data_IF_383815785489
#
_entry.id   IF_383815785489
#
_cell.length_a   1.000
_cell.length_b   1.000
_cell.length_c   1.000
_cell.angle_alpha   90.00
_cell.angle_beta   90.00
_cell.angle_gamma   90.00
#
_symmetry.space_group_name_H-M   'P 1'
#
loop_
_entity.id
_entity.type
_entity.pdbx_description
1 polymer ?
#
# COMPACT_ATOMS: atom_id res chain seq x y z
N UNK A 1 25.06 -0.50 -18.92
CA UNK A 1 24.44 1.06 -18.67
C UNK A 1 25.17 1.59 -19.80
N UNK A 2 24.95 0.85 -21.05
CA UNK A 2 25.69 1.64 -22.31
C UNK A 2 24.88 1.57 -23.33
N UNK A 3 25.05 0.54 -23.98
CA UNK A 3 23.80 0.03 -25.25
C UNK A 3 22.68 -0.10 -25.03
N UNK A 4 22.22 -0.82 -24.35
CA UNK A 4 20.62 -1.27 -23.95
C UNK A 4 20.01 0.00 -23.11
N UNK A 5 20.95 0.99 -22.69
CA UNK A 5 20.29 2.05 -21.93
C UNK A 5 20.14 3.28 -23.25
N UNK A 6 18.38 3.62 -23.28
CA UNK A 6 17.77 4.58 -23.93
C UNK A 6 18.42 6.03 -23.50
N UNK A 7 19.63 6.11 -24.01
CA UNK A 7 20.71 7.74 -23.43
C UNK A 7 19.52 8.52 -24.58
N UNK A 8 19.30 9.94 -24.00
CA UNK A 8 19.14 11.14 -24.58
C UNK A 8 20.16 10.94 -26.12
N UNK A 9 19.64 11.91 -26.96
CA UNK A 9 20.56 11.89 -28.08
C UNK A 9 21.27 11.19 -29.63
N UNK A 10 20.99 10.08 -28.44
CA UNK A 10 21.55 8.88 -28.85
C UNK A 10 20.59 7.27 -29.72
N UNK A 11 20.72 7.08 -31.52
CA UNK A 11 20.34 6.63 -32.11
C UNK A 11 20.14 4.90 -30.95
N UNK A 12 19.24 4.64 -30.45
CA UNK A 12 19.29 3.29 -29.67
C UNK A 12 18.22 2.39 -30.32
N UNK A 13 17.92 0.92 -30.26
CA UNK A 13 17.27 0.01 -30.87
C UNK A 13 16.10 -0.16 -30.09
N UNK A 14 15.30 -0.42 -29.91
CA UNK A 14 14.04 -0.63 -29.16
C UNK A 14 13.24 -1.74 -30.13
N UNK A 15 12.53 -2.56 -28.43
CA UNK A 15 10.87 -3.02 -29.11
C UNK A 15 10.13 -2.51 -28.68
N UNK A 16 9.22 -1.76 -30.00
CA UNK A 16 8.16 -1.07 -29.79
C UNK A 16 6.64 -1.52 -29.73
N UNK A 17 6.07 -1.61 -28.83
CA UNK A 17 4.77 -1.44 -28.64
C UNK A 17 3.87 -0.40 -29.27
N UNK A 18 2.81 -0.25 -30.59
CA UNK A 18 1.76 0.64 -30.46
C UNK A 18 0.95 0.01 -30.02
N UNK A 19 0.14 1.13 -29.23
CA UNK A 19 -1.30 1.01 -28.76
C UNK A 19 -2.19 1.98 -29.17
N UNK A 20 -3.30 1.58 -29.85
CA UNK A 20 -4.47 2.53 -29.82
C UNK A 20 -5.53 2.38 -28.91
N UNK A 21 -6.04 3.76 -28.70
CA UNK A 21 -6.95 4.04 -27.52
C UNK A 21 -8.17 4.98 -27.78
N UNK A 22 -9.39 3.97 -27.15
CA UNK A 22 -10.40 5.18 -27.75
C UNK A 22 -9.94 6.27 -26.49
N UNK A 23 -10.83 7.45 -26.63
CA UNK A 23 -11.11 8.11 -25.95
C UNK A 23 -11.40 8.26 -24.34
N UNK A 24 -12.09 6.97 -23.83
CA UNK A 24 -12.37 6.24 -22.97
C UNK A 24 -11.57 5.53 -22.18
N UNK A 25 -9.73 5.25 -22.72
CA UNK A 25 -9.18 4.79 -22.90
C UNK A 25 -9.55 3.05 -23.11
N UNK A 26 -10.16 2.47 -24.16
CA UNK A 26 -10.00 1.45 -24.31
C UNK A 26 -8.97 1.24 -25.51
N UNK A 27 -8.51 -0.29 -25.15
CA UNK A 27 -7.27 -0.60 -25.98
C UNK A 27 -8.21 -1.58 -27.26
N UNK A 28 -7.99 -0.35 -28.13
CA UNK A 28 -8.82 -1.00 -29.77
C UNK A 28 -7.70 -2.01 -30.87
N UNK A 29 -6.52 -1.95 -31.00
CA UNK A 29 -4.90 -2.20 -31.71
C UNK A 29 -4.07 -2.29 -30.58
N UNK A 30 -3.29 -3.07 -31.50
CA UNK A 30 -1.96 -3.25 -30.63
C UNK A 30 -0.98 -3.92 -31.94
N UNK A 31 0.32 -2.87 -32.46
CA UNK A 31 1.35 -3.79 -33.02
C UNK A 31 2.23 -3.32 -32.32
N UNK A 32 3.49 -4.43 -32.70
CA UNK A 32 4.68 -4.43 -32.06
C UNK A 32 5.86 -4.70 -33.17
N UNK A 33 7.01 -3.98 -33.09
CA UNK A 33 7.88 -3.98 -33.98
C UNK A 33 9.42 -3.62 -33.49
N UNK A 34 10.34 -4.15 -34.69
CA UNK A 34 11.93 -3.69 -33.80
C UNK A 34 11.86 -2.22 -34.28
N UNK A 35 12.77 -1.12 -33.57
CA UNK A 35 12.55 0.47 -33.92
C UNK A 35 13.75 0.96 -33.46
N UNK A 36 14.33 2.26 -34.62
CA UNK A 36 15.69 2.68 -34.17
C UNK A 36 14.95 3.78 -33.52
N UNK A 37 15.04 4.74 -32.23
CA UNK A 37 14.59 6.00 -31.77
C UNK A 37 15.67 6.49 -30.84
N UNK A 38 15.39 8.21 -31.17
CA UNK A 38 16.63 8.92 -30.45
C UNK A 38 15.43 9.43 -29.02
N UNK A 39 15.80 9.58 -28.07
CA UNK A 39 15.05 10.17 -27.03
C UNK A 39 15.78 11.64 -26.65
N UNK A 40 14.57 12.50 -26.85
CA UNK A 40 14.94 13.73 -27.39
C UNK A 40 15.29 14.18 -25.71
N UNK A 41 14.71 13.67 -24.35
CA UNK A 41 15.02 14.65 -23.42
C UNK A 41 14.95 13.28 -22.17
N UNK A 42 15.76 12.93 -21.13
CA UNK A 42 15.54 12.23 -19.68
C UNK A 42 15.32 13.09 -19.09
N UNK A 43 14.31 12.72 -18.59
CA UNK A 43 13.27 13.34 -17.69
C UNK A 43 14.04 13.05 -16.30
N UNK A 44 13.73 13.59 -14.87
CA UNK A 44 13.60 13.33 -13.43
C UNK A 44 12.38 13.00 -12.88
N UNK A 45 11.47 12.21 -11.90
CA UNK A 45 10.54 12.28 -11.98
C UNK A 45 9.70 13.53 -10.86
N UNK A 46 10.96 14.29 -10.30
CA UNK A 46 10.85 15.87 -9.61
C UNK A 46 10.29 16.47 -11.00
N UNK A 47 11.40 16.43 -11.88
CA UNK A 47 11.15 17.61 -12.77
C UNK A 47 9.77 17.14 -13.41
N UNK A 48 9.20 16.31 -13.54
CA UNK A 48 7.80 16.16 -14.13
C UNK A 48 6.38 16.36 -13.22
N UNK A 49 7.00 16.11 -11.81
CA UNK A 49 6.05 16.86 -10.90
C UNK A 49 6.25 18.33 -10.85
N UNK A 50 7.01 18.93 -11.24
CA UNK A 50 7.59 20.28 -11.39
C UNK A 50 6.65 21.06 -12.33
N UNK A 51 6.96 20.13 -13.76
CA UNK A 51 6.05 20.47 -14.56
C UNK A 51 4.51 20.25 -14.35
N UNK A 52 4.12 18.99 -14.09
CA UNK A 52 2.74 19.40 -13.42
C UNK A 52 2.07 20.28 -12.64
N UNK A 53 2.80 20.58 -11.55
CA UNK A 53 2.14 21.90 -10.79
C UNK A 53 2.57 23.23 -10.71
N UNK A 54 3.57 23.17 -11.90
CA UNK A 54 3.67 24.79 -12.73
C UNK A 54 4.17 24.59 -14.34
N UNK A 55 3.21 24.84 -15.27
CA UNK A 55 3.17 24.08 -16.51
C UNK A 55 3.73 25.62 -17.23
N UNK A 56 3.46 26.21 -17.09
CA UNK A 56 3.93 27.49 -17.54
C UNK A 56 5.23 28.28 -17.27
N UNK A 57 5.80 27.86 -16.34
CA UNK A 57 7.43 27.56 -15.29
C UNK A 57 7.99 26.71 -16.30
N UNK A 58 7.46 25.94 -17.26
CA UNK A 58 8.22 24.92 -17.94
C UNK A 58 8.01 25.05 -19.58
N UNK A 59 7.56 26.44 -20.06
CA UNK A 59 7.25 26.40 -21.62
C UNK A 59 8.47 26.77 -21.76
N UNK A 60 9.07 27.55 -21.55
CA UNK A 60 10.49 28.48 -22.12
C UNK A 60 11.68 26.93 -21.75
N UNK A 61 11.24 25.99 -20.76
CA UNK A 61 12.43 25.38 -20.32
C UNK A 61 12.14 24.32 -21.58
N UNK A 62 11.32 23.80 -21.68
CA UNK A 62 11.20 22.46 -22.71
C UNK A 62 10.69 23.18 -24.54
N UNK A 63 10.91 22.41 -25.62
CA UNK A 63 10.36 22.60 -26.22
C UNK A 63 8.86 22.24 -26.79
N UNK A 64 8.28 23.02 -27.73
CA UNK A 64 6.88 23.05 -27.61
C UNK A 64 6.38 21.38 -28.46
N UNK A 65 7.65 20.86 -28.47
CA UNK A 65 6.90 19.27 -29.24
C UNK A 65 6.72 18.36 -27.84
N UNK A 66 7.62 18.49 -27.05
CA UNK A 66 7.79 18.05 -25.80
C UNK A 66 7.04 18.26 -24.66
N UNK A 67 7.08 20.00 -24.48
CA UNK A 67 5.59 20.50 -23.75
C UNK A 67 4.52 19.60 -23.72
N UNK A 68 4.39 19.81 -25.10
CA UNK A 68 2.94 19.25 -25.31
C UNK A 68 2.59 17.75 -25.18
N UNK A 69 3.73 16.98 -25.49
CA UNK A 69 3.92 15.43 -25.05
C UNK A 69 4.03 15.27 -23.65
N UNK A 70 4.51 15.76 -22.61
CA UNK A 70 4.55 15.67 -21.62
C UNK A 70 2.69 15.65 -21.05
N UNK A 71 2.67 17.07 -20.98
CA UNK A 71 0.98 17.04 -21.03
C UNK A 71 -0.45 16.19 -20.97
N UNK A 72 -0.07 15.75 -22.61
CA UNK A 72 -1.09 14.77 -23.41
C UNK A 72 -0.44 12.92 -22.69
N UNK A 73 0.67 12.52 -22.23
CA UNK A 73 0.80 11.54 -21.65
C UNK A 73 0.39 11.33 -20.09
N UNK A 74 0.22 12.90 -19.46
CA UNK A 74 -0.40 13.02 -18.17
C UNK A 74 -1.78 12.66 -18.30
N UNK A 75 -2.48 13.41 -19.34
CA UNK A 75 -4.18 13.03 -19.78
C UNK A 75 -4.96 12.13 -19.50
N UNK A 76 -3.20 11.26 -20.68
CA UNK A 76 -3.76 9.57 -21.22
C UNK A 76 -3.77 8.38 -19.89
N UNK A 77 -2.54 8.81 -19.41
CA UNK A 77 -2.58 7.81 -17.91
C UNK A 77 -3.71 8.20 -17.56
N UNK A 78 -3.78 9.21 -16.67
CA UNK A 78 -5.06 9.52 -15.59
C UNK A 78 -6.63 9.05 -15.97
N UNK A 79 -6.44 8.94 -17.41
CA UNK A 79 -8.03 8.43 -18.19
C UNK A 79 -7.61 6.51 -18.09
N UNK A 80 -6.56 6.13 -18.15
CA UNK A 80 -6.20 4.35 -18.35
C UNK A 80 -6.25 4.45 -16.92
N UNK A 81 -5.96 5.08 -15.45
CA UNK A 81 -5.89 5.10 -14.60
C UNK A 81 -7.38 4.81 -13.97
N UNK A 82 -7.90 5.75 -13.97
CA UNK A 82 -9.18 5.77 -13.77
C UNK A 82 -10.24 4.63 -14.44
N UNK A 83 -10.09 4.20 -15.60
CA UNK A 83 -10.79 2.94 -15.73
C UNK A 83 -10.42 1.58 -15.33
N UNK A 84 -8.43 1.89 -14.92
CA UNK A 84 -8.06 0.38 -14.47
C UNK A 84 -8.86 0.42 -13.32
N UNK A 85 -8.92 1.73 -12.33
CA UNK A 85 -9.53 1.44 -11.02
C UNK A 85 -10.94 1.45 -10.68
N UNK A 86 -12.27 2.15 -11.87
CA UNK A 86 -13.49 1.37 -11.82
C UNK A 86 -13.67 0.56 -12.05
N UNK A 87 -12.79 -0.37 -12.70
CA UNK A 87 -13.00 -1.75 -13.48
C UNK A 87 -12.59 -2.87 -12.14
N UNK A 88 -11.94 -2.14 -10.96
CA UNK A 88 -11.48 -2.81 -9.88
C UNK A 88 -10.80 -3.63 -9.28
N UNK A 89 -9.41 -2.18 -10.07
CA UNK A 89 -7.87 -2.85 -9.79
C UNK A 89 -7.97 -2.26 -8.28
N UNK A 90 -7.19 -2.83 -7.23
CA UNK A 90 -6.38 -2.92 -6.12
C UNK A 90 -5.41 -2.13 -5.88
N UNK A 91 -5.47 -0.76 -5.70
CA UNK A 91 -4.08 -0.05 -5.13
C UNK A 91 -3.50 0.17 -4.08
N UNK A 92 -2.56 -0.54 -3.60
CA UNK A 92 -2.06 -0.72 -2.40
C UNK A 92 -1.07 0.08 -2.68
N UNK A 93 -0.77 1.58 -1.69
CA UNK A 93 0.64 1.91 -1.64
C UNK A 93 1.16 2.04 -0.10
N UNK A 94 2.26 0.76 -0.35
CA UNK A 94 2.72 0.96 0.47
C UNK A 94 4.51 2.11 0.60
N UNK A 95 4.66 2.69 0.77
CA UNK A 95 5.90 3.67 0.86
C UNK A 95 7.02 2.90 1.24
N UNK A 96 7.68 2.95 0.10
CA UNK A 96 8.94 2.19 -0.07
C UNK A 96 9.95 3.21 0.77
N UNK A 97 11.07 2.42 1.60
CA UNK A 97 12.32 2.65 2.73
C UNK A 97 13.46 2.82 1.50
N UNK A 98 13.98 4.35 1.28
CA UNK A 98 14.99 4.72 0.41
C UNK A 98 16.06 4.64 1.45
N UNK A 99 16.95 4.50 1.37
CA UNK A 99 18.25 4.63 2.24
C UNK A 99 19.18 5.60 1.78
N UNK A 100 19.81 7.02 2.21
CA UNK A 100 20.27 8.03 1.95
C UNK A 100 21.55 8.38 2.34
N UNK A 101 22.72 8.17 1.56
CA UNK A 101 23.62 8.14 1.25
C UNK A 101 24.50 9.11 1.37
N UNK A 102 25.55 9.19 2.27
CA UNK A 102 26.43 10.20 1.93
C UNK A 102 27.91 10.10 0.73
N UNK A 103 28.28 11.63 0.62
CA UNK A 103 29.90 11.50 -0.46
C UNK A 103 30.66 10.23 0.11
N UNK A 104 31.11 9.85 1.34
CA UNK A 104 31.76 9.02 2.13
C UNK A 104 31.08 7.59 1.94
N UNK A 105 29.45 7.05 0.77
CA UNK A 105 29.23 6.03 1.19
C UNK A 105 28.69 5.37 2.28
N UNK A 106 28.22 6.31 3.65
CA UNK A 106 28.26 5.59 4.71
C UNK A 106 26.42 6.32 4.61
N UNK A 107 25.85 5.80 5.52
CA UNK A 107 24.72 5.84 5.55
C UNK A 107 23.84 7.29 6.32
N UNK A 108 23.39 8.11 5.55
CA UNK A 108 22.97 9.37 6.31
C UNK A 108 21.67 9.57 6.79
N UNK A 109 20.60 8.61 6.64
CA UNK A 109 19.58 8.48 6.95
C UNK A 109 18.62 7.56 6.30
N UNK A 110 17.35 7.65 6.10
CA UNK A 110 16.21 6.99 5.18
C UNK A 110 14.55 7.71 5.02
N UNK A 111 14.14 7.67 3.94
CA UNK A 111 13.18 8.28 3.52
C UNK A 111 12.02 6.97 2.88
N UNK A 112 10.52 7.67 3.50
CA UNK A 112 9.76 6.96 2.93
C UNK A 112 10.27 7.54 1.20
N UNK A 113 9.98 6.89 -0.02
CA UNK A 113 9.48 7.19 -1.30
C UNK A 113 8.00 7.96 -1.47
N UNK A 114 7.73 8.96 -1.80
CA UNK A 114 6.22 8.68 -2.33
C UNK A 114 5.60 8.75 -3.60
N UNK A 115 4.79 8.31 -4.05
CA UNK A 115 4.40 8.19 -5.43
C UNK A 115 3.63 9.17 -5.60
N UNK A 116 3.56 9.70 -6.47
CA UNK A 116 3.52 10.65 -6.97
C UNK A 116 2.53 10.48 -8.82
N UNK A 117 2.47 11.82 -8.94
CA UNK A 117 1.17 11.31 -10.48
C UNK A 117 2.45 11.65 -11.60
N UNK A 118 3.67 11.39 -11.89
CA UNK A 118 5.05 11.59 -12.48
C UNK A 118 5.69 9.95 -12.39
N UNK A 119 4.99 9.35 -11.12
CA UNK A 119 5.35 7.79 -11.29
C UNK A 119 4.16 7.03 -11.64
N UNK A 120 3.15 7.46 -11.31
CA UNK A 120 1.60 7.06 -12.04
C UNK A 120 1.71 7.10 -13.61
N UNK A 121 2.21 8.09 -14.24
CA UNK A 121 2.24 8.43 -15.90
C UNK A 121 2.73 6.84 -16.24
N UNK A 122 4.08 6.93 -15.75
CA UNK A 122 5.11 5.77 -16.26
C UNK A 122 4.03 4.29 -16.07
N UNK A 123 4.12 4.32 -14.50
CA UNK A 123 3.26 2.96 -14.61
C UNK A 123 2.04 2.95 -15.46
N UNK A 124 1.35 3.32 -15.60
CA UNK A 124 -0.53 2.87 -16.36
C UNK A 124 0.46 3.11 -17.64
N UNK A 125 1.64 3.71 -18.35
CA UNK A 125 2.40 2.79 -19.63
C UNK A 125 2.90 1.75 -19.73
N UNK A 126 3.16 0.95 -18.45
CA UNK A 126 4.10 0.23 -18.72
C UNK A 126 2.90 -1.18 -18.36
N UNK A 127 2.01 -1.03 -17.22
CA UNK A 127 0.62 -1.53 -17.45
C UNK A 127 0.11 -1.67 -18.74
N UNK A 128 -0.13 -0.62 -19.41
CA UNK A 128 -0.59 -0.53 -20.90
C UNK A 128 0.13 -1.76 -21.76
N UNK A 129 1.48 -1.44 -22.14
CA UNK A 129 2.13 -2.30 -22.74
C UNK A 129 2.66 -3.90 -21.89
N UNK A 130 2.29 -3.80 -21.13
CA UNK A 130 2.39 -5.40 -20.57
C UNK A 130 1.44 -6.19 -21.07
N UNK A 131 -0.05 -5.43 -20.66
CA UNK A 131 -1.37 -6.19 -20.92
C UNK A 131 -1.47 -6.19 -22.38
N UNK A 132 -1.14 -5.14 -23.52
CA UNK A 132 -1.21 -5.09 -24.86
C UNK A 132 -0.28 -6.53 -25.21
N UNK A 133 0.52 -6.74 -24.93
CA UNK A 133 1.56 -7.49 -25.40
C UNK A 133 1.27 -8.93 -24.81
N UNK A 134 0.78 -9.30 -23.72
CA UNK A 134 -0.08 -10.35 -23.25
C UNK A 134 -1.30 -10.79 -23.91
N UNK A 135 -1.63 -9.76 -24.01
CA UNK A 135 -2.96 -10.45 -25.25
C UNK A 135 -2.59 -10.77 -26.77
N UNK A 136 -1.46 -10.28 -27.00
CA UNK A 136 -1.37 -10.29 -28.64
C UNK A 136 -0.71 -11.34 -28.86
N UNK A 137 -0.09 -11.67 -27.53
CA UNK A 137 0.53 -13.50 -27.54
C UNK A 137 -0.65 -14.62 -27.49
N UNK A 138 -1.32 -14.08 -25.97
CA UNK A 138 -2.75 -15.13 -25.78
C UNK A 138 -3.44 -15.17 -27.33
N UNK A 139 -3.45 -14.10 -28.35
CA UNK A 139 -4.72 -14.53 -29.40
C UNK A 139 -3.87 -15.42 -30.37
N UNK A 140 -2.93 -15.31 -30.34
CA UNK A 140 -1.85 -16.14 -31.27
C UNK A 140 -1.96 -17.72 -30.51
N UNK A 141 -2.40 -18.22 -29.38
CA UNK A 141 -2.43 -19.46 -28.58
C UNK A 141 -0.67 -19.62 -28.24
N UNK A 142 -0.03 -18.98 -27.94
CA UNK A 142 1.28 -19.30 -27.68
C UNK A 142 1.04 -19.48 -25.88
N UNK A 143 1.60 -20.26 -25.35
CA UNK A 143 2.49 -20.51 -23.94
C UNK A 143 3.66 -19.46 -23.78
N UNK A 144 3.38 -18.64 -22.65
CA UNK A 144 4.34 -17.39 -22.60
C UNK A 144 4.28 -17.56 -20.88
N UNK A 145 5.32 -16.65 -20.20
CA UNK A 145 5.66 -16.52 -18.85
C UNK A 145 4.35 -15.30 -18.94
N UNK A 146 3.32 -15.52 -18.10
CA UNK A 146 2.12 -14.52 -17.30
C UNK A 146 2.72 -14.42 -16.58
N UNK A 147 2.75 -13.19 -15.80
CA UNK A 147 2.61 -12.57 -14.46
C UNK A 147 1.47 -12.81 -13.51
N UNK A 148 1.27 -14.08 -13.02
CA UNK A 148 0.02 -14.31 -12.43
C UNK A 148 -0.19 -13.91 -11.19
N UNK A 149 -1.27 -13.58 -10.54
CA UNK A 149 -1.43 -13.06 -9.55
C UNK A 149 -2.83 -13.81 -8.77
N UNK A 150 -2.94 -15.23 -8.22
CA UNK A 150 -4.07 -15.84 -7.38
C UNK A 150 -5.12 -14.81 -6.80
N UNK A 151 -6.72 -15.07 -7.06
CA UNK A 151 -7.40 -14.60 -5.70
C UNK A 151 -6.84 -15.12 -4.39
N UNK A 152 -7.08 -14.18 -3.43
CA UNK A 152 -6.82 -14.16 -2.18
C UNK A 152 -7.76 -15.75 -1.48
N UNK A 153 -7.00 -16.27 -0.52
CA UNK A 153 -7.66 -17.57 -0.10
C UNK A 153 -8.79 -17.04 1.03
N UNK A 154 -10.27 -17.88 0.87
CA UNK A 154 -11.23 -17.59 1.81
C UNK A 154 -10.98 -16.91 3.43
N UNK A 155 -10.19 -17.86 3.68
CA UNK A 155 -9.52 -18.15 5.28
C UNK A 155 -9.00 -16.79 5.38
N UNK A 156 -8.31 -16.05 4.73
CA UNK A 156 -7.39 -15.31 4.46
C UNK A 156 -8.25 -13.29 4.33
N UNK A 157 -9.27 -14.20 3.52
CA UNK A 157 -10.52 -12.46 3.39
C UNK A 157 -11.01 -12.85 4.61
N UNK A 158 -11.67 -13.74 5.33
CA UNK A 158 -12.53 -13.61 6.73
C UNK A 158 -12.09 -13.52 7.42
N UNK A 159 -10.51 -13.17 7.58
CA UNK A 159 -9.86 -13.03 8.71
C UNK A 159 -9.51 -11.16 8.32
N UNK A 160 -9.44 -10.85 7.01
CA UNK A 160 -9.40 -9.15 6.83
C UNK A 160 -10.69 -8.78 7.02
N UNK A 161 -11.64 -9.06 6.56
CA UNK A 161 -13.05 -8.91 7.27
C UNK A 161 -13.49 -8.72 8.65
N UNK A 162 -12.85 -9.34 9.68
CA UNK A 162 -12.92 -9.45 10.89
C UNK A 162 -12.14 -8.05 11.39
N UNK A 163 -11.01 -7.92 10.98
CA UNK A 163 -10.05 -7.22 10.90
C UNK A 163 -10.25 -5.59 11.14
N UNK A 164 -11.21 -5.46 9.55
CA UNK A 164 -11.73 -4.13 9.34
C UNK A 164 -12.98 -3.70 9.98
N UNK A 165 -13.59 -5.05 10.65
CA UNK A 165 -14.61 -4.43 11.10
C UNK A 165 -14.92 -4.49 12.62
N UNK A 166 -13.13 -4.58 13.46
CA UNK A 166 -12.80 -3.93 14.75
C UNK A 166 -12.04 -2.70 14.59
N UNK A 167 -11.16 -2.37 13.37
CA UNK A 167 -11.41 -0.84 13.35
C UNK A 167 -12.53 0.34 13.26
N UNK A 168 -13.92 -0.46 13.23
CA UNK A 168 -15.04 0.65 12.83
C UNK A 168 -15.62 0.79 11.75
N UNK A 169 -14.67 -0.16 10.62
CA UNK A 169 -15.31 0.46 9.67
C UNK A 169 -16.31 -0.51 9.02
N UNK A 170 -16.98 -0.25 8.58
CA UNK A 170 -17.95 -1.00 8.16
C UNK A 170 -17.96 -1.53 6.99
N UNK A 171 -17.87 -3.33 7.01
CA UNK A 171 -18.06 -3.74 5.95
C UNK A 171 -18.80 -5.33 6.19
N UNK A 172 -19.58 -5.82 5.10
CA UNK A 172 -20.01 -7.06 5.49
C UNK A 172 -19.17 -7.99 5.38
N UNK A 173 -18.99 -8.55 4.13
CA UNK A 173 -17.99 -9.33 3.89
C UNK A 173 -16.95 -8.63 2.90
N UNK A 174 -15.50 -9.37 3.01
CA UNK A 174 -14.64 -8.50 1.82
C UNK A 174 -14.07 -9.80 0.74
N UNK A 175 -14.90 -10.74 0.07
CA UNK A 175 -14.62 -11.81 -0.80
C UNK A 175 -14.91 -11.33 -2.38
N UNK A 176 -15.51 -9.70 -2.56
CA UNK A 176 -15.40 -9.02 -3.55
C UNK A 176 -14.23 -7.90 -3.48
N UNK A 177 -13.30 -7.89 -4.76
CA UNK A 177 -12.01 -7.02 -4.96
C UNK A 177 -13.03 -5.66 -4.78
N UNK A 178 -14.14 -5.52 -5.40
CA UNK A 178 -14.85 -3.84 -5.25
C UNK A 178 -15.39 -3.43 -3.63
N UNK A 179 -15.49 -4.70 -2.65
CA UNK A 179 -15.54 -4.24 -0.99
C UNK A 179 -14.19 -3.85 -0.36
N UNK A 180 -13.18 -4.79 -1.08
CA UNK A 180 -11.60 -4.74 -0.77
C UNK A 180 -11.31 -3.23 -0.97
N UNK A 181 -11.34 -2.49 -2.20
CA UNK A 181 -11.33 -1.35 -3.01
C UNK A 181 -11.66 -0.28 -1.75
N UNK A 182 -13.36 -0.53 -1.59
CA UNK A 182 -13.98 0.15 -0.87
C UNK A 182 -13.43 0.38 0.46
N UNK A 183 -12.92 -0.22 0.98
CA UNK A 183 -12.34 -0.12 2.22
C UNK A 183 -11.22 0.10 2.48
N UNK A 184 -10.22 0.35 1.24
CA UNK A 184 -8.80 0.46 1.02
C UNK A 184 -9.11 2.55 0.89
N UNK A 185 -10.53 2.15 0.02
CA UNK A 185 -10.91 3.87 -0.23
C UNK A 185 -10.81 4.87 1.11
N UNK A 186 -12.25 4.21 1.88
CA UNK A 186 -12.49 4.77 2.70
C UNK A 186 -11.42 4.93 3.88
N UNK A 187 -10.60 4.73 3.63
CA UNK A 187 -9.11 5.14 4.61
C UNK A 187 -8.46 5.16 4.22
N UNK A 188 -8.50 5.96 3.21
CA UNK A 188 -7.33 6.94 2.56
C UNK A 188 -7.31 8.20 3.55
N UNK A 189 -6.09 8.84 4.02
CA UNK A 189 -5.78 9.68 4.79
C UNK A 189 -5.83 9.89 5.98
N UNK A 190 -6.59 8.76 6.68
CA UNK A 190 -7.10 8.37 7.42
C UNK A 190 -5.77 7.50 8.57
N UNK A 191 -6.12 7.84 10.10
CA UNK A 191 -4.58 7.11 10.94
C UNK A 191 -4.71 5.68 10.85
N UNK A 192 -5.63 4.85 9.86
CA UNK A 192 -6.07 3.56 9.95
C UNK A 192 -5.50 3.05 8.77
N UNK A 193 -4.97 4.38 7.41
CA UNK A 193 -4.73 3.41 6.10
C UNK A 193 -3.23 2.40 6.27
N UNK A 194 -2.43 2.78 6.85
CA UNK A 194 -1.11 2.02 6.54
C UNK A 194 -1.64 0.31 7.60
N UNK A 195 -2.78 0.37 8.53
CA UNK A 195 -2.65 -0.88 8.92
C UNK A 195 -3.66 -1.91 8.28
N UNK A 196 -4.57 -1.05 7.45
CA UNK A 196 -5.74 -1.70 6.34
C UNK A 196 -5.24 -2.11 4.95
N UNK A 197 -3.84 -1.06 4.71
CA UNK A 197 -2.96 -1.63 3.26
C UNK A 197 -2.20 -2.74 3.78
N UNK A 198 -1.41 -2.88 5.48
CA UNK A 198 -0.69 -4.11 5.84
C UNK A 198 -1.94 -5.06 5.64
N UNK A 199 -2.73 -5.20 6.29
CA UNK A 199 -3.96 -6.68 6.56
C UNK A 199 -4.25 -6.87 4.88
N UNK A 200 -4.59 -5.79 4.02
CA UNK A 200 -5.22 -6.29 2.77
C UNK A 200 -3.91 -6.42 2.13
N UNK A 201 -2.21 -6.37 2.17
CA UNK A 201 -1.26 -6.97 1.58
C UNK A 201 -1.25 -8.21 1.91
N UNK A 202 -0.60 -8.87 3.36
CA UNK A 202 -1.34 -9.88 4.14
C UNK A 202 -2.17 -11.08 3.55
N UNK A 203 -3.37 -10.40 3.10
CA UNK A 203 -4.33 -11.56 2.24
C UNK A 203 -4.24 -11.98 1.19
N UNK A 204 -3.54 -10.81 0.39
CA UNK A 204 -3.31 -11.39 -0.98
C UNK A 204 -2.26 -12.21 -1.17
N UNK A 205 -2.34 -12.79 -2.66
CA UNK A 205 -1.15 -14.21 -2.87
C UNK A 205 0.22 -12.91 -3.48
N UNK A 206 1.00 -13.88 -3.04
CA UNK A 206 2.54 -13.32 -3.92
C UNK A 206 2.25 -13.76 -5.43
N UNK A 207 2.51 -12.93 -6.92
CA UNK A 207 2.46 -12.66 -8.22
C UNK A 207 3.75 -13.63 -8.48
N UNK A 208 3.77 -14.28 -9.19
CA UNK A 208 4.99 -15.38 -9.87
C UNK A 208 4.92 -15.28 -11.07
N UNK A 209 5.80 -15.64 -11.86
CA UNK A 209 5.83 -16.25 -13.56
C UNK A 209 5.42 -17.68 -13.44
N UNK A 210 4.63 -17.83 -14.41
CA UNK A 210 3.62 -18.96 -14.95
C UNK A 210 3.58 -19.04 -16.10
N UNK A 211 3.43 -19.90 -16.84
CA UNK A 211 2.43 -20.39 -18.64
C UNK A 211 1.27 -20.21 -18.42
N UNK A 212 0.87 -21.09 -17.14
CA UNK A 212 -0.51 -21.31 -16.78
C UNK A 212 -1.28 -20.13 -17.53
N UNK A 213 -2.53 -19.99 -17.79
CA UNK A 213 -3.67 -19.24 -18.20
C UNK A 213 -4.72 -18.97 -16.72
N UNK A 214 -3.73 -17.68 -16.12
CA UNK A 214 -4.03 -17.35 -14.77
C UNK A 214 -4.35 -15.90 -15.24
N UNK A 215 -5.20 -15.18 -14.61
CA UNK A 215 -5.11 -13.46 -14.44
C UNK A 215 -4.54 -12.80 -13.62
N UNK A 216 -4.64 -11.72 -13.43
CA UNK A 216 -3.73 -10.81 -12.30
C UNK A 216 -4.75 -10.58 -11.15
N UNK A 217 -5.43 -11.02 -10.52
CA UNK A 217 -6.10 -10.55 -9.37
C UNK A 217 -6.21 -8.71 -8.89
N UNK A 218 -5.30 -8.46 -8.50
CA UNK A 218 -4.82 -7.68 -7.73
C UNK A 218 -5.05 -5.90 -9.18
N UNK A 219 -4.68 -6.37 -10.53
CA UNK A 219 -4.77 -5.45 -11.83
C UNK A 219 -5.39 -5.38 -12.05
N UNK A 220 -6.68 -6.49 -11.98
CA UNK A 220 -8.10 -6.73 -12.32
C UNK A 220 -7.82 -6.92 -13.97
N UNK A 221 -6.43 -8.09 -14.39
CA UNK A 221 -5.94 -8.03 -15.48
C UNK A 221 -6.84 -9.66 -15.77
N UNK A 222 -7.46 -9.66 -17.16
CA UNK A 222 -6.82 -11.03 -17.84
C UNK A 222 -6.13 -12.21 -18.39
N UNK A 223 -5.44 -11.41 -19.03
CA UNK A 223 -3.89 -11.59 -19.56
C UNK A 223 -2.55 -10.31 -19.03
N UNK A 224 -1.80 -10.32 -18.19
CA UNK A 224 -0.65 -9.84 -17.74
C UNK A 224 0.89 -10.42 -17.94
N UNK A 225 1.54 -10.13 -18.44
CA UNK A 225 2.58 -10.29 -18.49
C UNK A 225 4.03 -9.16 -18.40
N UNK A 226 5.02 -9.45 -18.07
CA UNK A 226 6.21 -8.54 -18.11
C UNK A 226 6.98 -8.41 -19.45
N UNK A 227 6.94 -6.92 -20.02
CA UNK A 227 7.63 -6.91 -21.15
C UNK A 227 8.60 -6.00 -21.27
N UNK A 228 8.46 -4.56 -20.35
CA UNK A 228 9.19 -3.22 -20.26
C UNK A 228 10.48 -3.24 -19.96
N UNK A 229 11.41 -4.38 -18.98
CA UNK A 229 12.29 -4.12 -18.21
C UNK A 229 13.25 -5.29 -18.79
N UNK A 230 13.77 -5.45 -19.96
CA UNK A 230 14.29 -7.03 -20.46
C UNK A 230 15.88 -6.99 -20.35
N UNK A 231 15.76 -5.42 -19.43
CA UNK A 231 17.22 -5.27 -18.79
C UNK A 231 18.26 -5.51 -17.66
N UNK A 232 16.82 -5.85 -16.72
CA UNK A 232 16.74 -6.36 -15.32
C UNK A 232 16.01 -7.64 -14.96
N UNK A 233 15.44 -7.79 -16.00
CA UNK A 233 14.11 -9.37 -16.07
C UNK A 233 14.07 -10.14 -17.22
N UNK A 234 14.70 -11.44 -16.59
CA UNK A 234 14.95 -12.26 -17.56
C UNK A 234 13.04 -12.70 -18.59
N UNK A 235 12.59 -12.83 -17.82
CA UNK A 235 10.98 -12.81 -18.24
C UNK A 235 10.69 -11.95 -19.32
N UNK A 236 10.96 -11.11 -19.21
CA UNK A 236 10.74 -9.97 -20.37
C UNK A 236 11.46 -9.93 -21.50
N UNK A 237 12.87 -10.48 -21.13
CA UNK A 237 14.10 -11.35 -22.26
C UNK A 237 13.00 -12.30 -22.96
N UNK A 238 12.37 -13.21 -22.34
CA UNK A 238 11.86 -14.41 -23.29
C UNK A 238 10.20 -13.68 -23.87
N UNK A 239 9.60 -12.87 -23.37
CA UNK A 239 8.58 -12.25 -24.30
C UNK A 239 9.28 -11.37 -25.22
N UNK A 240 10.38 -10.52 -24.87
CA UNK A 240 11.36 -10.17 -26.50
C UNK A 240 11.57 -11.32 -27.51
N UNK A 241 12.21 -12.32 -27.47
CA UNK A 241 12.42 -13.59 -28.09
C UNK A 241 11.45 -13.77 -28.67
N UNK A 242 10.37 -14.29 -28.35
CA UNK A 242 9.04 -14.50 -28.89
C UNK A 242 8.41 -13.62 -29.96
N UNK A 243 8.53 -11.95 -29.51
CA UNK A 243 8.13 -11.20 -30.71
C UNK A 243 9.03 -11.16 -31.93
N UNK A 244 10.28 -11.23 -31.79
CA UNK A 244 11.17 -11.55 -32.95
C UNK A 244 11.27 -12.72 -33.35
N UNK A 245 10.69 -13.63 -33.25
CA UNK A 245 10.41 -14.71 -33.94
C UNK A 245 8.96 -14.90 -34.62
N UNK A 246 8.16 -13.78 -34.26
CA UNK A 246 6.84 -13.37 -34.49
C UNK A 246 6.56 -12.61 -35.72
N UNK A 247 7.81 -11.59 -35.56
CA UNK A 247 8.23 -10.55 -36.13
C UNK A 247 9.30 -11.38 -37.56
N UNK A 248 9.84 -12.04 -37.54
CA UNK A 248 10.52 -13.09 -38.57
C UNK A 248 9.52 -13.81 -38.86
N UNK A 249 8.02 -14.29 -38.66
CA UNK A 249 7.34 -15.36 -39.71
C UNK A 249 7.38 -16.71 -38.97
N UNK A 250 8.24 -16.89 -38.00
CA UNK A 250 8.15 -18.18 -36.78
C UNK A 250 7.55 -18.12 -36.10
N UNK A 251 6.78 -19.70 -35.91
CA UNK A 251 6.18 -20.05 -34.55
C UNK A 251 7.40 -20.06 -32.96
N UNK A 252 7.29 -19.04 -32.27
CA UNK A 252 8.18 -19.14 -31.33
C UNK A 252 8.42 -20.45 -30.20
N UNK A 253 9.54 -20.83 -29.67
CA UNK A 253 9.39 -22.07 -28.71
C UNK A 253 8.76 -21.46 -27.71
N UNK A 254 7.63 -22.39 -27.61
CA UNK A 254 6.37 -22.13 -26.65
C UNK A 254 6.02 -23.69 -25.59
N UNK A 255 7.21 -24.48 -25.54
CA UNK A 255 7.11 -25.63 -24.72
C UNK A 255 6.53 -25.22 -23.12
N UNK A 256 5.54 -26.26 -22.63
CA UNK A 256 4.89 -25.80 -21.80
C UNK A 256 5.70 -26.05 -20.43
N UNK A 257 5.96 -27.02 -20.47
CA UNK A 257 6.99 -27.89 -19.33
C UNK A 257 8.19 -26.74 -19.46
N UNK A 258 9.07 -26.27 -20.26
CA UNK A 258 9.76 -25.66 -20.47
C UNK A 258 9.82 -24.41 -19.64
N UNK A 259 8.54 -23.85 -20.30
CA UNK A 259 7.95 -22.43 -19.46
C UNK A 259 7.37 -22.45 -17.90
N UNK A 260 7.44 -23.59 -17.77
CA UNK A 260 6.95 -23.90 -16.16
C UNK A 260 8.17 -23.86 -15.61
N UNK A 261 9.19 -24.52 -16.17
CA UNK A 261 10.74 -24.58 -15.28
C UNK A 261 11.13 -23.65 -15.00
N UNK A 262 10.98 -22.71 -16.03
CA UNK A 262 11.31 -20.92 -16.58
C UNK A 262 10.62 -20.27 -15.39
N UNK A 263 9.37 -20.04 -15.57
CA UNK A 263 8.32 -19.77 -14.25
C UNK A 263 8.89 -20.09 -12.58
N UNK A 264 9.09 -20.95 -12.78
CA UNK A 264 9.41 -21.39 -11.08
C UNK A 264 11.02 -20.59 -10.44
N UNK A 265 12.03 -21.16 -11.74
CA UNK A 265 13.38 -20.66 -11.59
C UNK A 265 12.97 -18.72 -11.81
N UNK A 266 12.45 -18.16 -12.35
CA UNK A 266 12.50 -16.72 -12.34
C UNK A 266 11.72 -15.79 -10.98
N UNK A 267 10.92 -16.73 -10.56
CA UNK A 267 9.93 -16.30 -9.78
C UNK A 267 10.85 -16.86 -8.02
N UNK A 268 11.36 -17.78 -7.97
CA UNK A 268 12.83 -18.17 -6.89
C UNK A 268 14.18 -17.06 -6.80
N UNK A 269 14.37 -16.32 -8.00
CA UNK A 269 15.06 -15.95 -8.62
C UNK A 269 14.80 -14.33 -8.13
N UNK A 270 13.53 -13.87 -7.63
CA UNK A 270 12.91 -12.60 -7.86
C UNK A 270 12.42 -12.36 -6.34
N UNK A 271 12.35 -13.33 -5.55
CA UNK A 271 11.72 -13.65 -4.23
C UNK A 271 13.67 -13.76 -3.56
N UNK A 272 14.39 -14.03 -3.98
CA UNK A 272 16.03 -14.66 -3.57
C UNK A 272 16.47 -13.07 -2.95
N UNK A 273 16.48 -11.99 -4.28
CA UNK A 273 17.15 -10.82 -4.84
C UNK A 273 15.94 -9.85 -3.38
N UNK A 274 14.62 -9.94 -3.92
CA UNK A 274 13.69 -8.85 -2.85
C UNK A 274 14.36 -9.17 -1.25
N UNK A 275 14.32 -10.59 -1.05
CA UNK A 275 14.91 -10.87 0.60
C UNK A 275 16.20 -9.99 0.31
N UNK A 276 17.35 -10.14 -0.19
CA UNK A 276 18.47 -9.81 -0.16
C UNK A 276 18.98 -7.92 0.10
N UNK A 277 17.53 -7.77 -0.81
CA UNK A 277 17.44 -6.19 -1.00
C UNK A 277 16.97 -5.96 0.85
N UNK A 278 15.99 -6.47 1.07
CA UNK A 278 15.24 -6.10 2.36
C UNK A 278 16.06 -6.46 3.72
N UNK A 279 16.81 -7.00 3.56
CA UNK A 279 18.08 -7.79 4.48
C UNK A 279 19.32 -7.11 4.24
N UNK A 280 19.66 -5.77 3.22
CA UNK A 280 20.67 -5.54 3.20
C UNK A 280 20.17 -3.78 3.81
N UNK A 281 18.97 -3.58 3.37
CA UNK A 281 18.04 -2.46 4.13
C UNK A 281 18.28 -2.44 5.21
N UNK A 282 17.75 -2.89 5.93
CA UNK A 282 17.41 -3.25 7.05
C UNK A 282 18.70 -3.43 8.11
N UNK A 283 20.15 -4.14 7.52
CA UNK A 283 21.50 -4.21 8.44
C UNK A 283 22.27 -2.62 8.14
N UNK A 284 21.50 -2.00 7.13
CA UNK A 284 21.83 -0.68 6.41
C UNK A 284 21.53 0.24 7.50
N UNK A 285 20.17 0.22 8.03
CA UNK A 285 19.71 1.26 9.04
C UNK A 285 19.92 0.82 10.55
N UNK A 286 20.11 -0.59 10.28
CA UNK A 286 20.73 -0.70 12.25
C UNK A 286 22.14 -0.48 12.28
N UNK A 287 23.01 -0.10 11.31
CA UNK A 287 24.23 0.08 11.51
C UNK A 287 24.36 2.12 11.51
N UNK A 288 23.51 2.25 10.90
CA UNK A 288 23.03 3.98 11.15
C UNK A 288 22.30 4.35 12.85
N UNK A 289 21.51 3.22 13.19
CA UNK A 289 20.88 3.48 14.31
C UNK A 289 21.57 2.64 15.82
N UNK A 290 22.64 2.05 15.70
CA UNK A 290 23.21 1.81 16.18
C UNK A 290 24.26 2.72 17.28
N UNK A 291 24.64 3.90 16.73
CA UNK A 291 25.24 5.03 17.31
C UNK A 291 23.86 5.94 17.88
N UNK A 292 22.73 5.72 17.74
CA UNK A 292 21.70 6.54 18.67
C UNK A 292 20.63 6.11 19.44
N UNK A 293 21.48 4.82 20.23
CA UNK A 293 20.67 4.31 21.40
C UNK A 293 20.62 5.53 22.35
N UNK A 294 18.78 5.25 22.50
CA UNK A 294 18.40 6.55 23.23
C UNK A 294 17.52 7.54 22.23
N UNK A 295 17.78 7.65 21.33
CA UNK A 295 16.94 8.56 20.21
C UNK A 295 15.48 8.18 20.52
N UNK A 296 14.56 8.79 20.69
CA UNK A 296 13.00 8.89 20.24
C UNK A 296 12.55 9.55 19.58
N UNK A 297 11.54 8.29 18.68
CA UNK A 297 11.13 8.65 17.46
C UNK A 297 9.43 8.53 17.63
N UNK A 298 8.97 8.94 16.83
CA UNK A 298 7.10 8.60 16.62
C UNK A 298 7.16 7.63 15.68
N UNK A 299 6.51 6.29 15.71
CA UNK A 299 6.12 5.02 15.40
C UNK A 299 4.53 4.66 15.64
N UNK A 300 4.94 4.07 14.57
CA UNK A 300 2.67 3.10 13.81
C UNK A 300 3.18 1.50 14.32
N UNK A 301 2.44 0.91 15.32
CA UNK A 301 2.35 -0.50 15.38
C UNK A 301 1.80 -1.34 14.11
N UNK A 302 2.84 -1.86 13.48
CA UNK A 302 2.71 -3.14 12.22
C UNK A 302 2.56 -4.16 12.47
N UNK A 303 2.60 -4.69 13.36
CA UNK A 303 1.94 -5.72 14.01
C UNK A 303 2.48 -6.38 15.49
N UNK A 304 0.92 -7.17 15.96
CA UNK A 304 1.20 -7.49 17.55
C UNK A 304 1.15 -9.23 17.48
N UNK A 305 2.19 -9.39 18.85
CA UNK A 305 2.06 -10.67 18.59
C UNK A 305 1.96 -10.90 20.34
N UNK A 306 1.90 -12.27 20.84
CA UNK A 306 1.67 -12.67 21.82
C UNK A 306 2.84 -12.37 22.77
N UNK A 307 4.25 -11.73 22.65
CA UNK A 307 5.43 -11.53 22.99
C UNK A 307 5.59 -10.22 22.87
N UNK A 308 5.11 -9.11 22.08
CA UNK A 308 5.46 -7.70 21.95
C UNK A 308 5.02 -7.22 20.83
N UNK A 309 4.90 -5.63 20.28
CA UNK A 309 4.99 -5.12 19.18
C UNK A 309 5.53 -4.96 18.46
N UNK A 310 5.63 -5.29 16.80
CA UNK A 310 6.42 -5.04 16.14
C UNK A 310 5.91 -3.08 15.26
N UNK A 311 7.02 -2.24 15.35
CA UNK A 311 6.80 -0.65 15.74
C UNK A 311 7.55 -0.70 14.41
N UNK A 312 7.06 0.16 13.52
CA UNK A 312 8.02 1.19 12.58
C UNK A 312 7.58 2.58 12.46
N UNK A 313 9.29 3.23 12.63
CA UNK A 313 9.25 4.82 12.45
C UNK A 313 8.82 5.57 11.60
N UNK A 314 8.30 6.76 12.02
CA UNK A 314 7.42 7.62 10.62
C UNK A 314 8.78 8.46 9.88
N UNK A 315 9.36 9.07 10.53
CA UNK A 315 10.45 10.23 9.85
C UNK A 315 11.85 9.10 9.63
N UNK A 316 11.73 8.17 10.49
CA UNK A 316 12.74 7.03 9.82
C UNK A 316 12.35 5.55 9.75
N UNK A 317 11.86 4.96 8.70
CA UNK A 317 10.96 4.11 8.55
C UNK A 317 11.73 3.02 8.85
N UNK A 318 12.29 2.63 10.09
CA UNK A 318 13.01 1.36 10.75
C UNK A 318 12.19 0.34 11.88
N UNK A 319 12.04 -0.67 11.08
CA UNK A 319 11.12 -1.63 11.92
C UNK A 319 12.10 -2.51 13.29
N UNK A 320 11.29 -1.96 14.04
CA UNK A 320 11.93 -3.03 15.35
C UNK A 320 10.59 -3.34 16.70
N UNK A 321 10.96 -3.80 17.55
CA UNK A 321 9.88 -5.11 18.47
C UNK A 321 10.12 -4.17 19.69
N UNK A 322 9.01 -3.73 20.28
CA UNK A 322 9.08 -3.56 22.25
C UNK A 322 8.40 -4.73 22.33
N UNK A 323 8.69 -5.26 23.11
CA UNK A 323 8.76 -6.88 23.90
C UNK A 323 7.84 -6.06 24.97
N UNK A 324 6.91 -7.38 25.86
CA UNK A 324 6.03 -7.00 26.17
C UNK A 324 6.50 -6.54 27.25
N UNK A 325 7.44 -7.28 28.46
CA UNK A 325 8.03 -6.66 29.72
C UNK A 325 8.62 -5.34 29.10
N UNK A 326 8.60 -4.62 28.31
CA UNK A 326 8.85 -3.17 28.11
C UNK A 326 7.35 -2.40 27.86
N UNK A 327 6.58 -2.71 27.61
CA UNK A 327 5.27 -2.37 27.88
C UNK A 327 4.86 -1.95 28.99
N UNK A 328 5.38 -1.87 30.16
CA UNK A 328 5.04 -1.48 31.81
C UNK A 328 4.37 -2.98 32.50
N UNK A 329 4.57 -2.39 33.84
CA UNK A 329 3.98 -3.70 34.71
C UNK A 329 2.29 -3.63 34.87
N UNK A 330 2.25 -4.62 33.56
CA UNK A 330 0.12 -5.15 33.50
C UNK A 330 0.98 -6.68 33.18
N UNK A 331 -0.46 -6.55 32.99
CA UNK A 331 -0.35 -8.49 32.36
C UNK A 331 -1.28 -7.97 31.13
N UNK A 332 -0.60 -8.89 29.72
CA UNK A 332 -1.59 -8.66 28.81
C UNK A 332 -1.96 -9.25 27.62
N UNK A 333 -3.07 -9.79 27.74
CA UNK A 333 -3.72 -10.65 27.09
C UNK A 333 -3.79 -10.20 25.81
N UNK A 334 -3.25 -11.50 25.07
CA UNK A 334 -2.79 -11.30 23.31
C UNK A 334 -4.73 -11.71 22.66
N UNK A 335 -5.19 -10.76 21.64
CA UNK A 335 -6.43 -11.86 21.23
C UNK A 335 -6.06 -11.54 19.58
N UNK A 336 -5.79 -12.88 19.45
CA UNK A 336 -5.26 -13.13 17.90
C UNK A 336 -6.45 -12.76 16.70
N UNK A 337 -7.92 -12.57 16.91
CA UNK A 337 -9.03 -12.33 16.14
C UNK A 337 -8.39 -10.59 15.87
N UNK A 338 -8.51 -9.90 17.03
CA UNK A 338 -8.27 -8.49 16.56
C UNK A 338 -6.82 -8.10 16.32
N UNK A 339 -5.52 -8.55 16.47
CA UNK A 339 -4.36 -8.41 16.55
C UNK A 339 -4.29 -6.59 17.49
N UNK A 340 -4.31 -7.67 18.68
CA UNK A 340 -4.46 -6.73 20.09
C UNK A 340 -4.10 -7.19 21.02
N UNK A 341 -2.99 -6.37 21.76
CA UNK A 341 -2.53 -6.26 23.27
C UNK A 341 -3.29 -5.95 24.24
N UNK A 342 -4.45 -6.64 25.03
CA UNK A 342 -5.10 -5.63 25.81
C UNK A 342 -4.08 -5.39 27.71
N UNK A 343 -4.04 -4.19 28.02
CA UNK A 343 -3.55 -4.97 29.62
C UNK A 343 -4.91 -4.42 30.55
N UNK A 344 -4.14 -5.18 31.54
CA UNK A 344 -5.63 -5.20 32.62
C UNK A 344 -5.69 -4.27 33.66
N UNK A 345 -4.74 -3.14 33.17
CA UNK A 345 -5.13 -1.50 33.12
C UNK A 345 -6.05 -0.87 32.13
N UNK A 346 -6.74 0.09 32.68
CA UNK A 346 -7.84 0.68 31.71
C UNK A 346 -7.05 1.50 31.06
N UNK A 347 -7.22 1.64 29.72
CA UNK A 347 -6.13 2.48 28.94
C UNK A 347 -5.06 1.66 28.15
N UNK A 348 -4.13 0.70 28.56
CA UNK A 348 -3.25 -0.35 28.37
C UNK A 348 -3.49 -1.60 27.04
N UNK A 349 -4.30 -0.96 26.15
CA UNK A 349 -4.78 -1.13 24.93
C UNK A 349 -3.50 -0.95 23.70
N UNK A 350 -2.79 -1.83 23.02
CA UNK A 350 -2.27 -1.64 21.81
C UNK A 350 -2.65 -2.10 21.10
N UNK A 351 -3.13 -1.91 19.44
CA UNK A 351 -3.57 -2.28 18.45
C UNK A 351 -2.88 -1.96 16.83
N UNK A 352 -2.70 -2.43 16.11
CA UNK A 352 -2.30 -2.24 15.14
C UNK A 352 -2.75 -1.08 14.03
N UNK A 353 -1.86 -0.07 14.21
CA UNK A 353 -2.30 1.44 13.82
C UNK A 353 -1.67 2.17 15.19
N UNK A 354 -2.05 1.59 16.02
CA UNK A 354 -1.67 2.88 17.29
C UNK A 354 -0.50 3.43 17.16
N UNK A 355 -0.07 4.93 17.02
CA UNK A 355 0.24 5.55 17.11
C UNK A 355 1.16 5.69 18.54
N UNK A 356 2.48 5.54 18.41
CA UNK A 356 3.18 5.56 19.57
C UNK A 356 4.41 6.38 19.68
N UNK A 357 4.94 6.84 20.92
CA UNK A 357 6.73 7.80 20.82
C UNK A 357 7.20 6.57 21.29
N UNK A 358 8.30 6.20 20.66
CA UNK A 358 9.24 5.17 21.40
C UNK A 358 10.63 5.65 21.18
N UNK A 359 11.45 4.59 22.15
CA UNK A 359 12.97 4.92 22.06
C UNK A 359 13.67 3.98 21.39
N UNK A 360 14.49 4.12 21.19
CA UNK A 360 16.02 3.08 20.95
C UNK A 360 16.60 2.77 21.91
N UNK A 361 16.41 1.25 22.16
CA UNK A 361 16.61 0.76 23.36
C UNK A 361 17.84 -0.28 23.28
N UNK A 362 17.74 -1.01 22.49
CA UNK A 362 18.96 -2.11 21.73
C UNK A 362 18.84 -1.65 20.28
N UNK A 363 20.12 -1.90 19.35
CA UNK A 363 20.42 -2.62 17.93
C UNK A 363 21.34 -3.73 18.23
N UNK A 364 21.07 -4.92 17.52
CA UNK A 364 21.84 -5.91 17.35
C UNK A 364 21.78 -6.16 15.99
N UNK A 365 23.34 -5.99 15.55
CA UNK A 365 23.65 -6.05 13.85
C UNK A 365 23.80 -7.57 13.63
N UNK A 366 24.28 -8.31 14.42
CA UNK A 366 24.14 -9.52 13.92
C UNK A 366 23.07 -10.22 13.84
N UNK A 367 22.19 -9.80 15.00
CA UNK A 367 20.53 -10.72 15.05
C UNK A 367 19.71 -10.13 13.82
N UNK A 368 20.19 -8.65 13.39
CA UNK A 368 19.10 -7.82 12.57
C UNK A 368 18.09 -7.62 13.59
N UNK A 369 18.17 -7.13 15.35
CA UNK A 369 17.19 -6.74 15.65
C UNK A 369 17.38 -5.44 16.35
N UNK A 370 16.27 -4.80 16.35
CA UNK A 370 16.02 -3.35 16.78
C UNK A 370 15.00 -3.57 17.62
N UNK A 371 15.62 -2.76 19.25
CA UNK A 371 14.43 -3.35 20.07
C UNK A 371 13.97 -1.41 21.00
N UNK A 372 13.07 -1.36 20.85
CA UNK A 372 12.24 -0.24 20.88
C UNK A 372 11.64 -0.63 22.56
N UNK A 373 11.77 1.40 23.13
CA UNK A 373 11.26 0.78 24.59
C UNK A 373 9.86 1.72 24.45
N UNK A 374 9.00 1.79 24.94
CA UNK A 374 7.33 2.46 24.64
C UNK A 374 7.89 3.50 25.90
N UNK A 375 7.78 5.30 25.50
CA UNK A 375 8.19 6.46 26.02
C UNK A 375 6.45 6.51 26.48
N UNK A 376 5.38 6.87 25.25
CA UNK A 376 4.17 7.08 25.59
C UNK A 376 3.50 6.69 24.14
N UNK A 377 1.97 6.20 24.99
CA UNK A 377 0.84 6.30 23.31
C UNK A 377 0.25 7.13 23.39
N UNK A 378 0.36 7.93 22.30
CA UNK A 378 0.10 9.10 20.67
C UNK A 378 -1.59 8.54 21.34
N UNK A 379 -2.85 9.80 21.87
CA UNK A 379 -3.88 9.54 21.26
C UNK A 379 -4.40 9.30 20.30
N UNK A 380 -5.15 8.68 20.00
CA UNK A 380 -5.68 8.54 18.47
C UNK A 380 -6.42 9.96 17.63
N UNK A 381 -5.89 9.97 16.48
CA UNK A 381 -6.52 11.17 15.77
C UNK A 381 -8.29 10.71 16.03
N UNK A 382 -8.71 11.84 16.38
CA UNK A 382 -10.59 11.35 16.21
C UNK A 382 -11.19 11.00 17.66
N UNK A 383 -10.18 10.52 18.39
CA UNK A 383 -10.74 10.14 19.91
C UNK A 383 -10.67 11.67 20.88
N UNK A 384 -11.84 11.77 21.18
CA UNK A 384 -11.78 12.76 22.49
C UNK A 384 -11.23 12.24 23.63
N UNK A 385 -10.32 13.31 24.64
CA UNK A 385 -9.43 12.81 25.02
C UNK A 385 -10.42 12.25 26.69
N UNK A 386 -10.29 11.29 27.69
CA UNK A 386 -10.85 10.79 28.34
C UNK A 386 -11.10 11.59 29.35
N UNK A 387 -12.52 12.11 29.21
CA UNK A 387 -12.32 13.33 30.25
C UNK A 387 -12.80 12.45 31.68
N UNK A 388 -11.51 13.41 32.35
CA UNK A 388 -11.18 12.95 33.72
C UNK A 388 -12.51 12.94 34.83
N UNK A 389 -12.65 12.01 34.90
CA UNK A 389 -13.88 11.43 36.34
C UNK A 389 -13.08 12.70 37.65
N UNK A 390 -14.57 14.23 37.44
CA UNK A 390 -14.54 14.80 37.96
C UNK A 390 -15.20 14.05 39.32
N UNK A 391 -14.26 13.56 40.20
CA UNK A 391 -14.31 13.62 41.92
C UNK A 391 -15.44 14.40 42.37
N UNK A 392 -16.61 13.80 42.69
CA UNK A 392 -17.47 14.18 43.21
C UNK A 392 -17.22 14.68 44.47
N UNK A 393 -17.18 16.22 45.17
CA UNK A 393 -17.09 16.51 46.66
C UNK A 393 -17.76 15.64 47.31
N UNK A 394 -17.25 14.93 48.26
CA UNK A 394 -18.02 14.48 49.65
C UNK A 394 -18.27 15.25 50.61
N UNK A 395 -19.85 15.07 50.26
CA UNK A 395 -20.56 15.66 51.19
C UNK A 395 -20.27 15.67 53.08
N UNK A 396 -19.80 16.73 53.53
CA UNK A 396 -19.96 16.69 55.40
C UNK A 396 -21.22 16.81 55.62
N UNK A 397 -21.56 15.82 56.53
CA UNK A 397 -22.98 16.11 57.40
C UNK A 397 -22.82 17.31 58.31
N UNK A 398 -24.11 17.85 58.49
CA UNK A 398 -23.90 18.44 59.50
C UNK A 398 -25.74 18.59 59.75
N UNK A 399 -25.97 18.28 60.59
CA UNK A 399 -27.52 18.14 61.76
C UNK A 399 -28.05 19.34 62.62
N UNK A 400 -28.67 19.85 62.49
CA UNK A 400 -29.34 20.52 63.64
C UNK A 400 -30.97 21.33 63.00
N UNK A 401 -31.96 20.62 62.92
CA UNK A 401 -33.09 20.43 64.37
C UNK A 401 -34.16 22.05 64.09
N UNK A 402 -35.42 21.60 63.91
CA UNK A 402 -36.48 22.22 64.21
C UNK A 402 -37.55 23.23 62.89
N UNK A 403 -38.40 23.00 62.60
CA UNK A 403 -39.96 22.56 63.79
C UNK A 403 -40.80 23.32 63.21
N UNK A 404 -42.05 22.76 62.96
CA UNK A 404 -43.27 23.36 62.68
C UNK A 404 -43.93 23.90 61.66
N UNK A 405 -44.90 24.41 61.03
CA UNK A 405 -46.33 23.71 61.01
C UNK A 405 -47.01 24.89 59.69
N UNK A 406 -48.43 24.04 59.53
CA UNK A 406 -49.42 24.46 58.29
C UNK A 406 -49.11 25.02 57.34
N UNK A 407 -49.86 25.26 56.57
CA UNK A 407 -51.31 24.52 55.98
C UNK A 407 -51.94 25.56 54.64
N UNK A 408 -52.88 24.72 54.22
CA UNK A 408 -53.91 24.94 53.08
C UNK A 408 -53.57 25.02 51.52
N UNK A 409 -53.85 23.85 50.84
CA UNK A 409 -55.48 24.17 49.71
C UNK A 409 -54.91 24.31 48.73
N UNK A 410 -55.47 23.63 47.55
CA UNK A 410 -56.78 23.60 46.81
C UNK A 410 -56.70 22.52 45.72
N UNK A 411 -57.89 21.91 45.94
CA UNK A 411 -58.46 21.09 44.86
C UNK A 411 -58.19 20.38 43.59
N UNK A 412 -58.15 19.22 43.70
CA UNK A 412 -58.93 18.28 42.83
C UNK A 412 -59.49 18.61 41.56
N UNK A 413 -59.75 16.95 41.08
CA UNK A 413 -60.42 16.17 40.03
C UNK A 413 -60.08 16.79 38.57
N UNK A 414 -60.11 15.98 37.50
CA UNK A 414 -60.89 14.59 37.68
C UNK A 414 -61.14 13.99 36.10
N UNK A 415 -60.91 12.84 36.00
CA UNK A 415 -61.56 12.51 34.28
C UNK A 415 -60.42 12.10 32.87
N UNK A 416 -60.43 10.96 32.67
CA UNK A 416 -60.20 10.20 31.60
C UNK A 416 -61.78 10.06 31.23
N UNK A 417 -62.51 9.57 29.77
CA UNK A 417 -61.79 8.82 29.34
C UNK A 417 -62.40 9.19 27.54
N UNK A 418 -61.14 8.14 26.67
CA UNK A 418 -62.03 7.40 25.52
C UNK A 418 -61.77 7.81 24.24
N UNK A 419 -61.14 7.73 23.27
CA UNK A 419 -61.18 6.70 22.33
C UNK A 419 -61.51 7.81 21.00
N UNK A 420 -60.75 7.34 19.81
CA UNK A 420 -60.98 7.28 18.47
C UNK A 420 -60.09 7.57 17.46
N UNK A 421 -59.44 6.72 17.05
CA UNK A 421 -59.18 6.09 15.92
C UNK A 421 -58.66 6.83 14.53
N UNK A 422 -57.67 5.68 13.62
CA UNK A 422 -57.09 6.53 12.27
C UNK A 422 -56.78 7.38 11.63
N UNK A 423 -55.85 7.09 10.76
CA UNK A 423 -55.18 6.03 9.72
C UNK A 423 -54.68 7.43 9.24
N UNK A 424 -53.04 6.71 8.46
CA UNK A 424 -52.53 6.74 7.19
C UNK A 424 -52.00 7.83 6.69
N UNK A 425 -50.84 7.93 5.53
CA UNK A 425 -50.52 7.21 5.07
C UNK A 425 -49.41 7.02 5.84
#
# INVERSE_FOLDING_TARGET
NNLASLQPNRVRFAKTAFIEFTPEGIRVDTETCNAAIQSKRRFTYEEVDEYLADRDAWREKLTPEVFELVGRMHELAMVLRRRRLDGGAIELTLPETKIDIDKDGRVAGAHLVEHTESHQIIEEFMLAANEAVASLLNDRELNFLRRVHAPPKPEKLDMLTDFVKELGIACEHLRSRFEIKRVVEAVQGEPQEHAVHYAVLRAMQKAVYSPEVEGHYALNSDQYCHFTSPIRRYPDLTIHRMLDAIMAGRRPADDFDQQMLLGDHCSRREQRAERAERELVKVKLLTYLSTRIGEEMDAVITGVEEYGLFVQGIDLPAEGLIHVTALGDDYFDYEKSTHSLSGRREGNQFRLGDLLRVAIARVDIDRRQLDFRLVKKMPRPGQAPPRKARSKPATRGRKTRGGEQEGSSRRKKSNRPSKGKRKRS
#
